data_IF_959342598119
#
_entry.id   IF_959342598119
#
_cell.length_a   1.000
_cell.length_b   1.000
_cell.length_c   1.000
_cell.angle_alpha   90.00
_cell.angle_beta   90.00
_cell.angle_gamma   90.00
#
_symmetry.space_group_name_H-M   'P 1'
#
loop_
_entity.id
_entity.type
_entity.pdbx_description
1 polymer ?
#
# COMPACT_ATOMS: atom_id res chain seq x y z
N UNK A 1 20.28 -46.81 13.34
CA UNK A 1 20.24 -45.38 12.21
C UNK A 1 18.70 -44.78 12.59
N UNK A 2 19.54 -43.34 13.55
CA UNK A 2 18.83 -42.41 13.87
C UNK A 2 18.17 -41.85 12.87
N UNK A 3 17.05 -41.36 12.39
CA UNK A 3 16.25 -40.81 11.86
C UNK A 3 16.19 -39.59 12.37
N UNK A 4 17.04 -38.37 11.54
CA UNK A 4 17.55 -36.96 11.81
C UNK A 4 16.11 -36.24 11.26
N UNK A 5 15.12 -36.47 12.15
CA UNK A 5 13.18 -35.40 11.51
C UNK A 5 13.76 -33.95 11.88
N UNK A 6 14.44 -33.83 10.54
CA UNK A 6 14.42 -32.37 10.12
C UNK A 6 13.15 -31.38 10.62
N UNK A 7 13.48 -30.03 11.01
CA UNK A 7 12.39 -29.10 11.83
C UNK A 7 11.30 -29.25 10.11
N UNK A 8 10.72 -30.03 10.76
CA UNK A 8 9.34 -29.61 9.16
C UNK A 8 8.68 -28.26 9.59
N UNK A 9 8.94 -27.21 8.35
CA UNK A 9 8.56 -26.13 8.19
C UNK A 9 7.25 -25.76 8.98
N UNK A 10 6.59 -25.27 9.71
CA UNK A 10 5.08 -25.17 10.17
C UNK A 10 4.44 -24.69 8.98
N UNK A 11 3.11 -25.38 8.74
CA UNK A 11 2.68 -24.42 7.34
C UNK A 11 2.63 -22.82 7.58
N UNK A 12 2.76 -22.07 6.43
CA UNK A 12 2.86 -20.59 6.59
C UNK A 12 1.58 -20.11 6.62
N UNK A 13 1.13 -20.06 8.03
CA UNK A 13 -0.26 -19.28 8.17
C UNK A 13 0.34 -17.87 8.04
N UNK A 14 -0.50 -16.76 7.09
CA UNK A 14 -0.35 -15.71 6.96
C UNK A 14 -0.37 -15.14 8.51
N UNK A 15 0.98 -13.96 8.82
CA UNK A 15 1.23 -13.52 9.80
C UNK A 15 0.87 -11.96 9.80
N UNK A 16 0.30 -11.17 10.86
CA UNK A 16 -0.33 -10.39 10.70
C UNK A 16 0.28 -9.18 10.35
N UNK A 17 1.66 -8.77 10.50
CA UNK A 17 2.49 -8.24 9.52
C UNK A 17 2.85 -8.59 8.20
N UNK A 18 2.48 -9.71 7.77
CA UNK A 18 2.83 -10.01 6.17
C UNK A 18 0.67 -9.39 5.27
N UNK A 19 0.16 -9.79 6.22
CA UNK A 19 -1.27 -8.99 6.19
C UNK A 19 -1.33 -7.53 6.11
N UNK A 20 -0.89 -7.13 6.99
CA UNK A 20 -0.31 -5.37 6.71
C UNK A 20 0.02 -4.99 5.63
N UNK A 21 0.87 -5.66 5.45
CA UNK A 21 2.17 -5.22 4.09
C UNK A 21 1.19 -5.26 2.80
N UNK A 22 0.58 -6.33 2.72
CA UNK A 22 -0.23 -6.96 1.56
C UNK A 22 -1.93 -5.96 1.19
N UNK A 23 -2.14 -5.21 2.39
CA UNK A 23 -2.90 -4.47 2.73
C UNK A 23 -2.79 -2.97 2.23
N UNK A 24 -1.32 -2.74 2.58
CA UNK A 24 -0.72 -1.54 1.71
C UNK A 24 -0.61 -1.49 0.85
N UNK A 25 -0.11 -2.45 -0.10
CA UNK A 25 0.07 -2.76 -1.21
C UNK A 25 -1.23 -2.20 -2.18
N UNK A 26 -2.23 -3.39 -2.15
CA UNK A 26 -3.69 -3.08 -2.55
C UNK A 26 -3.70 -1.42 -2.05
N UNK A 27 -3.72 -0.55 -1.25
CA UNK A 27 -4.41 0.31 -0.71
C UNK A 27 -3.26 1.09 -1.98
N UNK A 28 -2.18 1.14 -1.74
CA UNK A 28 -1.81 2.06 -2.65
C UNK A 28 -1.79 2.02 -4.18
N UNK A 29 -2.43 0.70 -4.48
CA UNK A 29 -2.57 0.47 -6.15
C UNK A 29 -4.02 1.41 -6.65
N UNK A 30 -5.34 1.20 -5.53
CA UNK A 30 -6.36 1.67 -5.39
C UNK A 30 -6.03 3.34 -5.04
N UNK A 31 -5.12 3.68 -4.68
CA UNK A 31 -4.80 4.92 -4.50
C UNK A 31 -4.37 5.56 -5.75
N UNK A 32 -3.38 5.03 -6.57
CA UNK A 32 -2.75 5.16 -8.22
C UNK A 32 -4.15 5.40 -8.82
N UNK A 33 -4.76 4.33 -9.33
CA UNK A 33 -5.91 3.95 -10.11
C UNK A 33 -6.87 5.29 -9.49
N UNK A 34 -6.93 5.59 -8.31
CA UNK A 34 -8.41 6.35 -8.47
C UNK A 34 -7.95 8.49 -8.54
N UNK A 35 -6.17 7.94 -8.18
CA UNK A 35 -5.59 9.48 -8.81
C UNK A 35 -6.01 9.70 -10.38
N UNK A 36 -6.36 8.81 -11.25
CA UNK A 36 -5.86 8.84 -12.89
C UNK A 36 -4.82 8.95 -12.64
N UNK A 37 -3.56 8.18 -12.19
CA UNK A 37 -2.37 7.95 -12.72
C UNK A 37 -1.68 7.29 -13.29
N UNK A 38 -2.50 5.83 -12.78
CA UNK A 38 -2.62 4.66 -13.32
C UNK A 38 -3.90 4.06 -14.14
N UNK A 39 -4.20 3.27 -15.41
CA UNK A 39 -5.56 3.00 -15.92
C UNK A 39 -6.00 1.89 -15.12
N UNK A 40 -7.41 1.87 -14.77
CA UNK A 40 -7.89 0.78 -13.80
C UNK A 40 -7.88 -0.60 -14.92
N UNK A 41 -6.50 -1.94 -13.69
CA UNK A 41 -6.60 -2.75 -14.82
C UNK A 41 -7.72 -3.71 -15.15
N UNK A 42 -9.00 -3.59 -14.73
CA UNK A 42 -10.23 -4.45 -14.93
C UNK A 42 -10.70 -3.48 -16.29
N UNK A 43 -11.30 -2.56 -16.06
CA UNK A 43 -11.91 -1.69 -16.63
C UNK A 43 -11.04 -0.56 -17.75
N UNK A 44 -10.02 -1.22 -17.75
CA UNK A 44 -8.84 -0.33 -18.81
C UNK A 44 -9.41 1.33 -18.93
N UNK A 45 -10.20 1.81 -18.17
CA UNK A 45 -10.48 3.51 -18.33
C UNK A 45 -9.63 4.28 -17.02
N UNK A 46 -9.23 5.22 -16.99
CA UNK A 46 -8.87 6.08 -16.53
C UNK A 46 -10.19 7.26 -15.60
N UNK A 47 -10.61 6.60 -14.49
CA UNK A 47 -11.45 7.58 -13.94
C UNK A 47 -10.91 8.05 -12.89
N UNK A 48 -10.84 9.47 -12.44
CA UNK A 48 -10.19 10.17 -11.55
C UNK A 48 -11.30 9.98 -10.59
N UNK A 49 -11.69 9.65 -9.23
CA UNK A 49 -11.64 9.57 -7.77
C UNK A 49 -10.85 10.31 -7.22
N UNK A 50 -10.75 11.35 -6.37
CA UNK A 50 -9.71 12.08 -5.47
C UNK A 50 -10.62 11.62 -4.39
N UNK A 51 -11.78 11.34 -3.41
CA UNK A 51 -12.13 11.03 -2.38
C UNK A 51 -12.14 9.81 -2.36
N UNK A 52 -11.99 8.74 -3.01
CA UNK A 52 -11.63 7.21 -2.48
C UNK A 52 -10.13 7.27 -3.16
N UNK A 53 -9.41 8.11 -3.68
CA UNK A 53 -7.67 7.97 -3.28
C UNK A 53 -7.61 8.67 -2.26
N UNK A 54 -8.15 9.33 -1.26
CA UNK A 54 -7.68 9.86 -0.42
C UNK A 54 -8.19 9.18 0.69
N UNK A 55 -8.90 8.60 0.49
CA UNK A 55 -9.82 7.05 1.49
C UNK A 55 -8.34 6.42 1.54
N UNK A 56 -8.06 5.51 0.22
CA UNK A 56 -6.81 4.65 0.26
C UNK A 56 -5.27 5.13 0.98
N UNK A 57 -4.70 6.49 1.03
CA UNK A 57 -3.92 7.27 1.21
C UNK A 57 -4.18 7.10 3.10
N UNK A 58 -4.80 7.15 3.59
CA UNK A 58 -5.26 7.62 4.91
C UNK A 58 -5.33 6.58 5.33
N UNK A 59 -5.55 5.31 4.44
CA UNK A 59 -5.65 3.91 5.45
C UNK A 59 -4.02 3.49 5.41
N UNK A 60 -3.28 3.36 4.15
CA UNK A 60 -1.89 3.53 4.56
C UNK A 60 -1.43 4.29 5.80
N UNK A 61 -1.70 5.40 5.66
CA UNK A 61 -1.43 6.31 6.68
C UNK A 61 -1.34 5.58 8.03
N UNK A 62 -2.52 5.21 8.53
CA UNK A 62 -3.16 4.45 9.45
C UNK A 62 -2.17 3.12 9.95
N UNK A 63 -1.88 2.22 8.67
CA UNK A 63 -1.15 0.85 8.99
C UNK A 63 0.25 1.06 8.99
N UNK A 64 0.90 2.13 8.72
CA UNK A 64 2.29 1.54 8.19
C UNK A 64 3.07 2.30 9.85
N UNK A 65 2.43 2.90 10.91
CA UNK A 65 3.22 2.56 12.15
C UNK A 65 2.80 1.32 12.53
N UNK A 66 1.80 0.56 12.31
CA UNK A 66 1.61 -1.02 13.30
C UNK A 66 2.80 -1.61 12.98
N UNK A 67 3.35 -1.44 11.68
CA UNK A 67 4.93 -1.88 11.30
C UNK A 67 6.00 -1.78 11.84
N UNK A 68 6.44 -0.80 12.50
CA UNK A 68 6.63 -0.21 13.34
C UNK A 68 7.60 -1.18 14.54
N UNK A 69 8.86 -1.57 14.70
CA UNK A 69 9.40 -2.71 15.97
C UNK A 69 8.57 -4.05 14.66
N UNK A 70 8.01 -3.87 13.62
CA UNK A 70 7.70 -5.53 13.57
C UNK A 70 8.65 -6.09 12.25
N UNK A 71 8.56 -5.43 11.31
CA UNK A 71 9.56 -5.05 10.19
C UNK A 71 10.85 -4.43 10.16
N UNK A 72 11.57 -5.18 9.62
CA UNK A 72 13.01 -4.22 9.26
C UNK A 72 12.80 -3.14 9.02
N UNK A 73 13.71 -2.30 9.34
CA UNK A 73 14.01 -0.76 9.34
C UNK A 73 14.45 -0.14 7.81
N UNK A 74 14.37 -0.68 6.95
CA UNK A 74 14.44 -0.65 5.29
C UNK A 74 12.97 -0.37 5.31
N UNK A 75 12.48 -1.77 5.29
CA UNK A 75 11.07 -2.11 4.81
C UNK A 75 10.19 -0.72 4.89
N UNK A 76 10.24 -0.47 6.92
CA UNK A 76 9.41 0.79 7.10
C UNK A 76 9.48 1.93 6.48
N UNK A 77 11.25 2.17 6.39
CA UNK A 77 11.44 3.32 5.30
C UNK A 77 11.08 3.08 4.25
N UNK A 78 11.00 1.89 2.97
CA UNK A 78 10.46 1.78 2.06
C UNK A 78 8.70 2.49 2.00
N UNK A 79 8.01 1.85 2.91
CA UNK A 79 6.60 1.76 3.23
C UNK A 79 6.12 3.46 3.32
N UNK A 80 7.48 3.98 3.94
CA UNK A 80 7.31 5.66 4.35
C UNK A 80 7.37 6.49 3.18
N UNK A 81 8.77 6.07 2.31
CA UNK A 81 8.86 6.34 1.71
C UNK A 81 7.24 6.37 -0.08
N UNK A 82 6.92 5.64 0.17
CA UNK A 82 5.69 4.83 -0.47
C UNK A 82 4.29 6.05 -0.24
N UNK A 83 4.28 5.81 0.66
CA UNK A 83 3.13 6.76 1.87
C UNK A 83 3.11 8.33 1.23
N UNK A 84 4.95 8.39 1.26
CA UNK A 84 5.06 10.08 1.15
C UNK A 84 5.32 10.19 -0.39
N UNK A 85 5.17 9.68 -1.21
CA UNK A 85 5.12 9.55 -2.96
C UNK A 85 3.47 9.91 -2.95
N UNK A 86 2.95 8.97 -2.58
CA UNK A 86 1.19 9.19 -2.54
C UNK A 86 0.82 10.61 -2.26
N UNK A 87 0.92 10.66 -1.02
CA UNK A 87 0.04 11.91 -0.62
C UNK A 87 0.84 13.24 -1.74
N UNK A 88 2.57 13.27 -2.07
CA UNK A 88 2.83 14.36 -2.88
C UNK A 88 2.20 14.47 -4.10
N UNK A 89 1.41 13.36 -4.72
CA UNK A 89 0.89 13.22 -6.35
C UNK A 89 -0.42 12.88 -5.44
N UNK A 90 -1.12 13.01 -4.90
CA UNK A 90 -2.86 13.03 -4.32
C UNK A 90 -2.83 14.97 -4.32
N UNK A 91 -1.54 15.96 -3.86
CA UNK A 91 -2.04 17.38 -3.48
C UNK A 91 -1.93 17.83 -4.76
N UNK A 92 -0.97 16.99 -5.61
CA UNK A 92 -0.77 17.84 -7.31
C UNK A 92 -1.99 17.56 -7.86
N UNK A 93 -3.38 16.29 -7.83
CA UNK A 93 -4.19 16.69 -8.32
C UNK A 93 -4.96 17.41 -8.07
N UNK A 94 -5.20 17.04 -6.29
CA UNK A 94 -6.33 17.87 -6.23
C UNK A 94 -5.77 19.57 -6.64
N UNK A 95 -4.70 20.06 -6.63
CA UNK A 95 -4.64 21.68 -7.15
C UNK A 95 -4.83 22.15 -8.56
N UNK A 96 -4.34 20.85 -9.43
CA UNK A 96 -4.52 20.82 -10.78
C UNK A 96 -5.98 20.63 -10.92
N UNK A 97 -7.23 19.72 -10.34
CA UNK A 97 -8.49 19.73 -10.29
C UNK A 97 -8.95 21.48 -10.12
N UNK A 98 -8.09 22.17 -9.19
CA UNK A 98 -8.70 22.92 -8.42
C UNK A 98 -8.42 24.51 -9.82
N UNK A 99 -7.37 24.28 -10.36
CA UNK A 99 -7.25 24.92 -11.73
C UNK A 99 -8.26 25.01 -13.16
N UNK A 100 -8.82 23.64 -13.08
CA UNK A 100 -9.35 23.79 -14.35
C UNK A 100 -10.53 23.92 -13.92
N UNK A 101 -11.34 23.78 -12.82
CA UNK A 101 -12.74 24.43 -12.31
C UNK A 101 -13.25 25.60 -12.45
#
# INVERSE_FOLDING_TARGET
MTEETTPQEAPQRLRAEQAIRFAISLFAETAWVQMGIQADPATHTVETDLPKAKLAIDAIAALVPLTEGRLAPNEVRDLRNLLSTLQWNYVERVNKAAETS
#
